data_IF_088440377703
#
_entry.id   IF_088440377703
#
_cell.length_a   1.000
_cell.length_b   1.000
_cell.length_c   1.000
_cell.angle_alpha   90.00
_cell.angle_beta   90.00
_cell.angle_gamma   90.00
#
_symmetry.space_group_name_H-M   'P 1'
#
loop_
_entity.id
_entity.type
_entity.pdbx_description
1 polymer ?
#
# COMPACT_ATOMS: atom_id res chain seq x y z
N UNK A 1 2.19 -11.14 20.16
CA UNK A 1 3.07 -10.76 21.50
C UNK A 1 2.36 -11.98 22.64
N UNK A 2 1.06 -12.14 23.06
CA UNK A 2 0.76 -12.75 24.07
C UNK A 2 1.20 -14.66 23.62
N UNK A 3 1.51 -14.74 22.32
CA UNK A 3 1.51 -16.18 21.84
C UNK A 3 3.09 -16.96 22.20
N UNK A 4 4.38 -15.44 22.42
CA UNK A 4 5.48 -14.94 22.15
C UNK A 4 6.29 -15.17 21.11
N UNK A 5 5.55 -14.65 20.14
CA UNK A 5 5.62 -14.26 18.88
C UNK A 5 5.65 -12.74 18.55
N UNK A 6 6.97 -12.09 18.03
CA UNK A 6 7.25 -11.18 18.07
C UNK A 6 7.55 -10.95 16.24
N UNK A 7 6.72 -9.86 15.13
CA UNK A 7 7.74 -9.42 14.06
C UNK A 7 9.01 -8.68 14.42
N UNK A 8 9.82 -9.60 13.40
CA UNK A 8 11.22 -9.10 12.86
C UNK A 8 10.91 -7.56 12.35
N UNK A 9 9.99 -7.04 11.78
CA UNK A 9 9.43 -6.30 10.88
C UNK A 9 8.13 -5.92 10.73
N UNK A 10 7.60 -4.64 10.24
CA UNK A 10 6.32 -4.74 9.78
C UNK A 10 5.99 -3.36 8.56
N UNK A 11 5.04 -3.95 8.15
CA UNK A 11 4.69 -3.43 6.93
C UNK A 11 2.87 -3.11 6.42
N UNK A 12 2.68 -2.15 5.92
CA UNK A 12 1.19 -2.13 5.56
C UNK A 12 0.93 -1.23 4.42
N UNK A 13 0.04 -1.37 3.54
CA UNK A 13 -0.28 -1.10 2.00
C UNK A 13 -0.89 0.16 2.43
N UNK A 14 -0.74 1.51 2.39
CA UNK A 14 -1.86 2.98 2.41
C UNK A 14 -2.05 2.96 3.48
N UNK A 15 -3.49 2.18 3.63
CA UNK A 15 -4.08 2.33 5.40
C UNK A 15 -3.60 1.39 6.22
N UNK A 16 -2.97 0.25 5.41
CA UNK A 16 -2.53 -0.80 6.55
C UNK A 16 -1.16 -0.29 7.37
N UNK A 17 -0.60 0.95 6.42
CA UNK A 17 0.80 1.57 7.60
C UNK A 17 0.26 2.08 9.01
N UNK A 18 -1.08 2.34 8.76
CA UNK A 18 -1.00 3.12 10.24
C UNK A 18 -1.32 1.44 11.07
N UNK A 19 -1.87 0.56 10.81
CA UNK A 19 -2.09 -0.88 11.47
C UNK A 19 -0.20 -1.30 11.61
N UNK A 20 0.96 -1.17 10.68
CA UNK A 20 1.94 -1.31 11.07
C UNK A 20 3.02 -0.33 12.08
N UNK A 21 2.13 1.00 12.01
CA UNK A 21 2.85 1.54 12.82
C UNK A 21 2.14 1.54 14.52
N UNK A 22 1.47 1.17 14.70
CA UNK A 22 0.40 0.88 15.81
C UNK A 22 1.49 -0.74 16.02
N UNK A 23 1.77 -1.63 15.58
CA UNK A 23 2.46 -2.77 15.74
C UNK A 23 4.10 -2.24 15.91
N UNK A 24 4.73 -1.31 15.49
CA UNK A 24 5.88 -0.92 15.55
C UNK A 24 5.91 -0.49 17.20
N UNK A 25 4.88 0.33 17.68
CA UNK A 25 5.09 1.42 18.93
C UNK A 25 4.64 2.49 18.57
N UNK A 26 5.18 2.76 17.02
CA UNK A 26 5.03 4.69 17.19
C UNK A 26 4.26 5.42 17.59
N UNK A 27 3.29 4.55 17.51
CA UNK A 27 1.69 5.75 18.14
C UNK A 27 0.46 4.35 18.94
N UNK A 28 -0.43 5.17 19.52
CA UNK A 28 -1.25 3.90 20.18
C UNK A 28 -2.46 3.52 19.10
N UNK A 29 -3.26 2.94 19.42
CA UNK A 29 -4.56 2.44 18.49
C UNK A 29 -5.65 3.61 17.89
N UNK A 30 -5.66 4.26 19.26
CA UNK A 30 -7.17 5.34 19.37
C UNK A 30 -6.22 6.70 18.66
N UNK A 31 -4.91 6.53 18.83
CA UNK A 31 -4.08 8.35 18.08
C UNK A 31 -4.31 7.57 16.26
N UNK A 32 -4.11 6.57 15.96
CA UNK A 32 -4.09 5.91 14.96
C UNK A 32 -5.41 5.89 13.85
N UNK A 33 -6.58 5.63 15.26
CA UNK A 33 -7.98 5.83 14.41
C UNK A 33 -8.71 6.86 14.22
N UNK A 34 -8.40 7.64 15.15
CA UNK A 34 -8.54 9.27 15.07
C UNK A 34 -7.94 9.88 13.58
N UNK A 35 -6.69 9.92 13.23
CA UNK A 35 -5.93 9.73 12.13
C UNK A 35 -6.46 9.29 10.61
N UNK A 36 -6.69 7.87 10.71
CA UNK A 36 -7.65 7.21 9.78
C UNK A 36 -8.59 7.68 9.42
N UNK A 37 -9.30 8.12 10.72
CA UNK A 37 -10.69 8.72 10.39
C UNK A 37 -10.73 9.83 9.67
N UNK A 38 -9.73 10.63 9.79
CA UNK A 38 -9.14 12.45 9.61
C UNK A 38 -8.86 11.94 8.58
N UNK A 39 -7.73 11.00 8.08
CA UNK A 39 -7.62 11.19 6.72
C UNK A 39 -8.90 10.46 5.71
N UNK A 40 -9.56 9.88 5.84
CA UNK A 40 -11.14 9.42 5.00
C UNK A 40 -11.45 10.65 5.17
N UNK A 41 -11.68 11.66 5.74
CA UNK A 41 -12.35 13.15 5.30
C UNK A 41 -12.00 13.56 4.72
N UNK A 42 -10.71 14.24 4.93
CA UNK A 42 -9.86 15.04 4.16
C UNK A 42 -9.85 14.63 2.62
N UNK A 43 -9.32 13.21 2.29
CA UNK A 43 -9.28 12.64 1.35
C UNK A 43 -10.86 12.71 0.22
N UNK A 44 -12.14 12.39 0.89
CA UNK A 44 -13.33 12.83 0.81
C UNK A 44 -13.81 14.16 0.11
N UNK A 45 -13.29 15.23 1.27
CA UNK A 45 -13.36 16.69 1.32
C UNK A 45 -12.95 17.02 -0.06
N UNK A 46 -11.18 16.59 -0.26
CA UNK A 46 -10.57 17.26 -1.13
C UNK A 46 -10.87 16.58 -2.74
N UNK A 47 -11.68 15.59 -3.01
CA UNK A 47 -12.11 15.07 -4.36
C UNK A 47 -13.43 14.75 -3.67
N UNK A 48 -14.20 15.18 -3.82
CA UNK A 48 -15.64 14.48 -3.78
C UNK A 48 -16.19 13.80 -4.56
N UNK A 49 -15.80 13.77 -6.18
CA UNK A 49 -16.04 12.81 -7.63
C UNK A 49 -15.13 13.53 -8.60
N UNK A 50 -15.37 12.56 -9.37
CA UNK A 50 -14.46 12.85 -10.44
C UNK A 50 -12.96 11.56 -10.86
N UNK A 51 -13.15 11.49 -9.43
CA UNK A 51 -11.29 10.47 -9.12
C UNK A 51 -11.68 9.24 -10.09
N UNK A 52 -10.57 8.80 -10.59
CA UNK A 52 -11.19 7.38 -10.67
C UNK A 52 -9.74 6.52 -10.62
N UNK A 53 -9.39 5.26 -10.03
CA UNK A 53 -8.52 4.02 -10.15
C UNK A 53 -8.23 3.67 -11.67
N UNK A 54 -7.18 2.44 -11.70
CA UNK A 54 -7.46 1.20 -12.91
C UNK A 54 -6.00 0.63 -12.48
N UNK A 55 -6.36 -0.57 -12.14
CA UNK A 55 -5.32 -1.59 -12.52
C UNK A 55 -4.92 -2.25 -13.72
N UNK A 56 -3.82 -1.90 -13.91
CA UNK A 56 -2.68 -2.10 -14.87
C UNK A 56 -2.31 -3.79 -14.85
N UNK A 57 -2.37 -4.63 -15.80
CA UNK A 57 -2.09 -5.76 -15.62
C UNK A 57 -1.23 -6.44 -16.62
N UNK A 58 0.19 -6.57 -16.25
CA UNK A 58 1.58 -7.89 -17.57
C UNK A 58 1.74 -7.21 -18.37
N UNK A 59 1.67 -5.68 -17.85
CA UNK A 59 2.75 -4.68 -18.51
C UNK A 59 3.85 -3.97 -17.95
N UNK A 60 4.91 -3.39 -18.38
CA UNK A 60 6.14 -2.90 -17.77
C UNK A 60 5.77 -1.39 -16.97
N UNK A 61 6.55 -1.14 -15.85
CA UNK A 61 6.31 -0.14 -15.48
C UNK A 61 6.24 1.43 -15.81
N UNK A 62 7.95 0.82 -16.48
CA UNK A 62 8.29 2.30 -17.44
C UNK A 62 7.20 2.11 -18.41
N UNK A 63 6.98 1.90 -19.16
CA UNK A 63 5.69 1.54 -20.50
C UNK A 63 4.32 2.34 -18.88
N UNK A 64 3.92 2.02 -18.45
CA UNK A 64 3.19 2.57 -17.71
C UNK A 64 2.94 3.74 -17.67
N UNK A 65 4.13 4.39 -16.75
CA UNK A 65 4.60 5.59 -16.64
C UNK A 65 4.37 6.59 -17.74
N UNK A 66 5.02 6.23 -19.01
CA UNK A 66 5.51 6.76 -19.98
C UNK A 66 3.78 7.13 -20.33
N UNK A 67 3.18 5.93 -20.73
CA UNK A 67 1.59 6.70 -20.90
C UNK A 67 0.37 7.58 -20.44
N UNK A 68 0.94 7.16 -18.64
CA UNK A 68 0.36 8.00 -18.31
C UNK A 68 1.08 9.72 -18.37
N UNK A 69 2.60 9.77 -18.24
CA UNK A 69 2.78 10.86 -18.53
C UNK A 69 2.38 11.54 -20.17
N UNK A 70 1.80 10.97 -20.93
CA UNK A 70 1.82 11.29 -22.55
C UNK A 70 0.32 11.82 -22.53
N UNK A 71 -0.10 11.61 -21.27
CA UNK A 71 -1.83 11.54 -21.60
C UNK A 71 -2.31 12.64 -20.81
N UNK A 72 -3.35 13.57 -21.46
CA UNK A 72 -3.73 14.89 -20.97
C UNK A 72 -4.06 14.53 -19.68
N UNK A 73 -4.03 15.41 -18.42
CA UNK A 73 -5.17 15.24 -17.61
C UNK A 73 -4.69 14.91 -15.91
N UNK A 74 -2.95 14.97 -15.99
CA UNK A 74 -2.36 14.52 -14.68
C UNK A 74 -2.83 13.07 -14.16
N UNK A 75 -2.77 12.09 -14.86
CA UNK A 75 -2.73 10.54 -14.71
C UNK A 75 -1.26 10.25 -14.15
N UNK A 76 -1.08 9.40 -12.95
CA UNK A 76 -0.04 9.35 -12.10
C UNK A 76 0.02 7.64 -12.23
N UNK A 77 1.38 6.79 -11.21
CA UNK A 77 0.95 5.81 -10.83
C UNK A 77 0.85 6.08 -9.16
N UNK A 78 -0.37 5.10 -8.94
CA UNK A 78 -0.42 4.91 -7.72
C UNK A 78 0.15 3.77 -6.59
N UNK A 79 0.15 2.84 -7.33
CA UNK A 79 0.73 1.79 -6.53
C UNK A 79 1.60 0.98 -7.79
N UNK A 80 2.77 0.59 -7.21
CA UNK A 80 3.58 -0.87 -7.31
C UNK A 80 3.03 -1.64 -6.92
N UNK A 81 2.33 -2.73 -7.05
CA UNK A 81 1.75 -3.89 -6.09
C UNK A 81 2.76 -5.11 -6.12
N UNK A 82 2.98 -5.50 -7.05
CA UNK A 82 3.82 -6.70 -7.44
C UNK A 82 4.00 -6.39 -9.19
N UNK A 83 4.72 -7.36 -9.70
CA UNK A 83 5.40 -8.03 -11.07
C UNK A 83 4.26 -8.15 -11.96
N UNK A 84 4.20 -7.25 -12.73
CA UNK A 84 3.13 -7.39 -13.89
C UNK A 84 1.73 -6.70 -13.34
N UNK A 85 1.57 -6.28 -12.04
CA UNK A 85 0.29 -5.84 -11.50
C UNK A 85 0.48 -4.09 -11.06
N UNK A 86 0.23 -2.58 -11.86
CA UNK A 86 0.35 -1.66 -11.29
C UNK A 86 -1.00 -0.76 -11.30
N UNK A 87 -1.21 0.08 -10.49
CA UNK A 87 -2.36 0.80 -10.18
C UNK A 87 -1.83 2.77 -10.41
N UNK A 88 -2.90 3.14 -11.77
CA UNK A 88 -2.77 4.50 -12.07
C UNK A 88 -4.00 5.20 -11.55
N UNK A 89 -3.78 6.52 -11.27
CA UNK A 89 -5.04 6.94 -10.55
C UNK A 89 -4.84 8.68 -11.28
N UNK A 90 -6.00 9.57 -11.42
CA UNK A 90 -6.43 10.64 -11.82
C UNK A 90 -7.71 10.79 -12.04
N UNK A 91 -7.43 12.30 -12.65
CA UNK A 91 -9.24 12.34 -13.47
C UNK A 91 -9.84 11.26 -14.12
N UNK A 92 -11.24 10.92 -13.30
CA UNK A 92 -11.89 10.36 -14.15
C UNK A 92 -11.72 10.19 -15.84
N UNK A 93 -12.07 10.88 -16.93
CA UNK A 93 -11.76 10.86 -18.12
C UNK A 93 -9.94 10.57 -18.52
N UNK A 94 -9.37 11.12 -17.69
CA UNK A 94 -7.90 10.93 -17.74
C UNK A 94 -7.33 9.61 -17.75
N UNK A 95 -8.07 8.90 -16.61
CA UNK A 95 -7.59 7.29 -16.37
C UNK A 95 -8.65 6.63 -17.45
N UNK A 96 -9.79 7.04 -18.05
CA UNK A 96 -10.36 5.97 -18.98
C UNK A 96 -9.53 6.23 -20.33
N UNK A 97 -9.13 7.43 -21.14
CA UNK A 97 -8.20 7.80 -22.08
C UNK A 97 -6.90 6.99 -21.73
N UNK A 98 -6.33 6.78 -20.64
CA UNK A 98 -4.72 6.22 -20.40
C UNK A 98 -4.77 4.70 -20.33
N UNK A 99 -6.13 4.26 -20.14
CA UNK A 99 -6.51 2.88 -20.11
C UNK A 99 -7.04 2.20 -21.42
N UNK A 100 -7.26 3.26 -22.38
CA UNK A 100 -7.37 2.89 -23.40
C UNK A 100 -5.57 2.86 -24.47
N UNK A 101 -5.27 3.49 -23.81
CA UNK A 101 -3.97 4.08 -24.73
C UNK A 101 -2.98 2.51 -24.27
N UNK A 102 -2.90 2.02 -23.04
CA UNK A 102 -2.43 1.20 -22.17
C UNK A 102 -3.07 -0.11 -22.82
N UNK A 103 -4.30 -0.01 -23.18
CA UNK A 103 -4.86 -1.38 -23.97
C UNK A 103 -3.99 -1.64 -25.27
N UNK A 104 -3.93 0.00 -25.95
CA UNK A 104 -3.78 -0.38 -27.21
C UNK A 104 -2.10 -0.56 -27.72
N UNK A 105 -1.27 -0.52 -25.98
CA UNK A 105 -0.31 -0.71 -26.19
C UNK A 105 0.78 -1.78 -25.94
N UNK A 106 -0.51 -2.66 -25.41
CA UNK A 106 -0.60 -4.24 -25.13
C UNK A 106 -0.62 -4.58 -23.69
N UNK A 107 -0.74 -3.95 -22.91
CA UNK A 107 -1.69 -4.36 -21.31
C UNK A 107 -2.35 -5.54 -21.53
N UNK A 108 -2.54 -6.54 -21.05
CA UNK A 108 -2.78 -7.61 -21.09
C UNK A 108 -4.38 -7.08 -20.65
N UNK A 109 -4.80 -6.50 -18.89
CA UNK A 109 -5.65 -6.41 -18.79
C UNK A 109 -5.42 -4.67 -18.43
N UNK A 110 -6.82 -3.71 -18.53
CA UNK A 110 -6.92 -2.25 -17.51
C UNK A 110 -8.29 -2.66 -17.04
N UNK A 111 -8.07 -2.66 -15.55
CA UNK A 111 -9.33 -3.03 -14.98
C UNK A 111 -9.79 -1.51 -13.72
N UNK A 112 -10.73 -1.20 -14.15
CA UNK A 112 -11.46 -0.13 -13.49
C UNK A 112 -11.40 -0.59 -12.26
N UNK A 113 -10.73 0.04 -10.66
CA UNK A 113 -11.20 -0.16 -9.50
C UNK A 113 -12.71 0.74 -9.08
N UNK A 114 -13.53 -0.15 -8.32
CA UNK A 114 -14.57 0.60 -7.54
C UNK A 114 -14.24 1.69 -6.46
N UNK A 115 -13.77 1.77 -6.33
CA UNK A 115 -13.12 3.45 -5.65
C UNK A 115 -13.88 4.79 -6.00
N UNK A 116 -13.79 5.49 -5.11
CA UNK A 116 -14.68 7.18 -5.38
C UNK A 116 -13.93 8.38 -5.53
N UNK A 117 -12.46 8.20 -5.35
CA UNK A 117 -11.60 8.97 -5.21
C UNK A 117 -10.12 8.47 -5.93
N UNK A 118 -9.74 9.10 -6.41
CA UNK A 118 -7.80 9.57 -7.24
C UNK A 118 -7.28 9.24 -6.18
N UNK A 119 -7.06 7.93 -5.25
CA UNK A 119 -6.27 7.65 -3.94
C UNK A 119 -4.80 7.69 -4.74
N UNK A 120 -3.65 8.31 -3.62
CA UNK A 120 -2.01 8.13 -4.25
C UNK A 120 -2.21 9.08 -5.26
N UNK A 121 -2.81 10.11 -5.85
CA UNK A 121 -2.47 11.39 -6.64
C UNK A 121 -2.44 12.68 -6.48
N UNK A 122 -1.45 13.43 -7.01
CA UNK A 122 -1.25 14.73 -6.54
C UNK A 122 -2.86 15.60 -6.69
N UNK A 123 -3.88 15.24 -7.10
CA UNK A 123 -5.12 15.82 -6.43
C UNK A 123 -5.31 15.85 -5.12
N UNK A 124 -4.65 14.57 -4.47
CA UNK A 124 -5.03 14.53 -2.56
C UNK A 124 -3.93 15.52 -1.98
N UNK A 125 -3.16 16.16 -2.71
CA UNK A 125 -1.92 17.14 -2.04
C UNK A 125 -2.22 18.03 -0.63
N UNK A 126 -4.22 18.72 -1.17
CA UNK A 126 -4.48 19.42 0.12
C UNK A 126 -4.79 18.86 1.10
N UNK A 127 -5.30 17.34 1.19
CA UNK A 127 -5.65 16.18 1.75
C UNK A 127 -4.30 15.65 2.46
N UNK A 128 -3.12 15.45 2.08
CA UNK A 128 -1.88 15.37 3.13
C UNK A 128 -1.59 16.80 3.73
N UNK A 129 -1.56 18.22 3.38
CA UNK A 129 -1.37 19.10 3.99
C UNK A 129 -2.22 18.98 5.46
N UNK A 130 -3.30 18.75 5.02
CA UNK A 130 -4.15 19.03 6.03
C UNK A 130 -3.69 18.04 7.42
N UNK A 131 -3.85 16.84 6.93
CA UNK A 131 -2.91 15.46 7.64
C UNK A 131 -1.80 15.86 8.22
N UNK A 132 -0.75 16.83 7.48
CA UNK A 132 0.37 16.92 8.19
C UNK A 132 0.27 18.03 9.53
N UNK A 133 -0.81 18.57 9.46
CA UNK A 133 -1.25 19.66 10.31
C UNK A 133 -1.53 18.91 11.85
N UNK A 134 -2.40 17.78 11.17
CA UNK A 134 -3.04 16.50 12.31
C UNK A 134 -1.61 15.95 12.73
N UNK A 135 -1.09 15.29 12.25
CA UNK A 135 -0.18 14.83 12.71
C UNK A 135 0.98 15.71 13.59
N UNK A 136 1.28 16.80 13.37
CA UNK A 136 2.00 17.55 14.40
C UNK A 136 1.22 17.68 16.36
N UNK A 137 -0.16 17.17 16.11
CA UNK A 137 -0.58 16.85 17.35
C UNK A 137 -0.48 15.40 18.19
N UNK A 138 -0.04 14.96 17.49
CA UNK A 138 0.22 12.90 17.52
C UNK A 138 2.04 13.15 18.19
N UNK A 139 1.57 12.33 19.66
CA UNK A 139 2.89 11.83 19.89
C UNK A 139 3.20 10.44 19.06
N UNK A 140 4.71 10.76 18.21
CA UNK A 140 5.19 9.75 18.10
C UNK A 140 6.30 9.14 18.39
N UNK A 141 6.44 7.61 18.54
CA UNK A 141 7.70 7.20 19.45
C UNK A 141 8.50 6.62 18.59
N UNK A 142 9.80 6.61 18.87
CA UNK A 142 10.69 5.45 17.91
C UNK A 142 10.34 4.20 18.35
N UNK A 143 10.30 3.79 16.57
CA UNK A 143 9.71 2.53 16.39
C UNK A 143 10.27 1.49 17.51
N UNK A 144 9.74 0.64 18.11
CA UNK A 144 10.66 -0.50 18.92
C UNK A 144 10.44 -1.95 17.83
N UNK A 145 10.01 -2.02 16.47
CA UNK A 145 10.09 -2.78 16.10
C UNK A 145 10.12 -1.97 14.08
N UNK A 146 11.33 -2.42 13.69
CA UNK A 146 11.52 -1.90 11.99
C UNK A 146 10.11 -2.24 11.28
N UNK A 147 9.55 -0.88 10.91
CA UNK A 147 8.90 -0.61 9.94
C UNK A 147 8.85 -0.13 8.44
N UNK A 148 8.59 -0.38 7.21
CA UNK A 148 9.32 -0.37 6.00
C UNK A 148 8.02 0.53 5.57
N UNK A 149 8.13 2.04 5.45
CA UNK A 149 7.31 3.02 4.92
C UNK A 149 7.13 2.45 3.20
N UNK A 150 5.50 2.75 2.41
CA UNK A 150 5.07 2.96 1.27
C UNK A 150 5.46 3.85 0.31
N UNK A 151 6.01 4.59 0.77
CA UNK A 151 7.21 5.98 -0.08
C UNK A 151 7.96 5.73 -0.39
N UNK A 152 9.34 5.11 0.74
CA UNK A 152 10.55 4.95 0.30
C UNK A 152 10.74 3.62 0.48
N UNK A 153 9.93 2.50 0.31
CA UNK A 153 10.59 0.78 0.23
C UNK A 153 11.00 0.76 1.47
N UNK A 154 12.15 1.89 2.27
CA UNK A 154 13.29 1.79 3.31
C UNK A 154 12.65 1.76 4.24
N UNK A 155 13.23 0.83 5.29
CA UNK A 155 13.02 1.23 7.19
C UNK A 155 13.64 3.05 6.96
N UNK A 156 12.78 2.96 8.10
CA UNK A 156 11.99 4.74 8.09
C UNK A 156 13.22 5.64 7.91
N UNK A 157 13.36 6.60 6.74
CA UNK A 157 14.08 8.10 6.53
C UNK A 157 13.57 8.99 6.63
N UNK A 158 13.66 10.00 6.71
CA UNK A 158 12.67 10.87 5.43
C UNK A 158 12.52 11.79 4.55
N UNK A 159 11.93 11.31 3.39
CA UNK A 159 11.56 11.90 2.21
C UNK A 159 10.05 11.60 1.59
N UNK A 160 9.70 13.06 0.90
CA UNK A 160 8.19 12.44 0.39
C UNK A 160 8.37 11.93 -1.47
N UNK A 161 7.18 10.77 -1.31
CA UNK A 161 6.99 9.98 -2.90
C UNK A 161 5.36 9.98 -2.44
N UNK A 162 4.88 10.08 -3.65
CA UNK A 162 3.06 10.33 -3.35
C UNK A 162 3.21 8.41 -3.91
N UNK A 163 3.57 8.24 -4.03
CA UNK A 163 2.97 6.13 -5.03
C UNK A 163 3.63 4.91 -3.48
N UNK A 164 3.14 3.98 -3.85
CA UNK A 164 2.77 3.08 -3.14
C UNK A 164 3.57 2.26 -3.47
N UNK A 165 5.10 2.12 -3.14
CA UNK A 165 5.70 0.98 -3.25
C UNK A 165 5.96 -0.32 -2.54
N UNK A 166 4.76 -1.24 -2.78
CA UNK A 166 4.47 -2.55 -1.99
C UNK A 166 5.23 -3.60 -2.43
N UNK A 167 5.67 -3.61 -3.96
CA UNK A 167 6.67 -4.71 -4.44
C UNK A 167 8.37 -4.65 -4.21
N UNK A 168 8.81 -3.26 -3.91
CA UNK A 168 9.89 -2.61 -3.32
C UNK A 168 9.93 -3.00 -2.23
N UNK A 169 8.48 -2.63 -1.05
CA UNK A 169 8.92 -2.55 0.14
C UNK A 169 9.13 -4.75 0.58
N UNK A 170 8.56 -5.34 0.03
CA UNK A 170 8.23 -6.56 0.31
C UNK A 170 9.89 -7.18 -0.48
N UNK A 171 10.54 -6.52 -1.18
CA UNK A 171 11.60 -7.33 -2.03
C UNK A 171 12.50 -6.95 -0.93
N UNK A 172 12.59 -5.44 -0.08
CA UNK A 172 13.61 -5.29 0.65
C UNK A 172 13.36 -5.89 2.16
N UNK A 173 12.19 -6.32 2.32
CA UNK A 173 12.42 -7.29 3.82
C UNK A 173 12.88 -8.61 3.41
N UNK A 174 12.83 -9.21 2.34
CA UNK A 174 13.64 -10.38 1.76
C UNK A 174 14.72 -10.45 1.78
N UNK A 175 15.23 -9.31 0.93
CA UNK A 175 17.27 -8.73 1.05
C UNK A 175 17.37 -9.10 2.18
N UNK A 176 16.81 -8.65 3.35
CA UNK A 176 17.28 -8.51 5.10
C UNK A 176 17.01 -9.53 5.18
N UNK A 177 16.55 -11.30 5.07
CA UNK A 177 16.66 -12.52 5.20
C UNK A 177 14.77 -12.65 6.17
N UNK A 178 14.16 -12.01 5.65
CA UNK A 178 12.29 -12.06 5.92
C UNK A 178 11.87 -13.01 4.99
N UNK A 179 11.80 -14.10 5.74
CA UNK A 179 11.63 -15.53 5.13
C UNK A 179 10.08 -16.24 5.03
N UNK A 180 9.22 -15.35 5.92
CA UNK A 180 7.79 -15.60 6.39
C UNK A 180 6.77 -14.55 6.68
N UNK A 181 5.85 -14.47 6.10
CA UNK A 181 5.47 -13.08 5.78
C UNK A 181 3.70 -13.91 6.70
N UNK A 182 3.17 -12.53 7.50
CA UNK A 182 1.84 -12.64 7.91
C UNK A 182 1.13 -11.52 7.60
N UNK A 183 0.08 -11.84 6.64
CA UNK A 183 -0.85 -10.85 6.54
C UNK A 183 -2.23 -10.85 7.78
N UNK A 184 -2.07 -9.86 8.05
CA UNK A 184 -3.65 -8.87 9.47
C UNK A 184 -4.53 -8.32 8.68
N UNK A 185 -5.46 -9.08 8.40
CA UNK A 185 -6.78 -8.18 8.07
C UNK A 185 -7.66 -9.00 7.13
N UNK A 186 -8.73 -8.26 6.49
CA UNK A 186 -10.18 -8.71 5.41
C UNK A 186 -9.22 -8.99 4.10
N UNK A 187 -9.58 -10.20 3.48
CA UNK A 187 -8.86 -11.02 2.39
C UNK A 187 -7.56 -11.44 2.73
N UNK A 188 -6.94 -12.00 1.46
CA UNK A 188 -5.52 -12.48 1.27
C UNK A 188 -4.75 -11.66 0.04
N UNK A 189 -5.00 -10.49 -0.19
CA UNK A 189 -4.65 -9.46 -1.26
C UNK A 189 -2.99 -9.39 -1.17
N UNK A 190 -2.69 -9.53 -0.04
CA UNK A 190 -1.07 -9.31 0.05
C UNK A 190 0.02 -10.63 -0.16
N UNK A 191 -1.05 -11.27 0.04
CA UNK A 191 -0.67 -12.84 0.17
C UNK A 191 -0.38 -13.42 -1.44
N UNK A 192 -1.47 -12.71 -1.61
CA UNK A 192 -1.69 -13.01 -3.59
C UNK A 192 -1.07 -12.23 -4.09
N UNK A 193 -0.09 -11.24 -3.41
CA UNK A 193 1.20 -10.06 -4.21
C UNK A 193 1.88 -10.95 -3.76
N UNK A 194 2.14 -11.14 -2.35
CA UNK A 194 3.75 -11.53 -2.29
C UNK A 194 4.14 -13.11 -3.41
N UNK A 195 3.32 -13.74 -3.18
CA UNK A 195 3.36 -15.09 -4.29
C UNK A 195 3.42 -14.71 -5.48
N UNK A 196 3.87 -13.78 -5.64
CA UNK A 196 3.93 -13.16 -7.54
C UNK A 196 5.31 -12.44 -7.42
N UNK A 197 6.00 -11.36 -6.01
CA UNK A 197 7.20 -10.98 -5.81
C UNK A 197 8.02 -12.04 -5.69
N UNK A 198 8.08 -13.31 -5.00
CA UNK A 198 8.72 -14.05 -4.82
C UNK A 198 7.98 -15.43 -4.23
N UNK A 199 7.82 -16.17 -4.77
CA UNK A 199 7.24 -17.72 -3.94
C UNK A 199 8.58 -18.51 -3.70
N UNK A 200 9.16 -18.54 -2.98
CA UNK A 200 10.29 -19.01 -1.93
C UNK A 200 9.88 -18.24 -0.45
N UNK A 201 9.27 -17.43 -0.39
CA UNK A 201 9.24 -17.28 0.59
C UNK A 201 7.86 -17.61 1.19
N UNK A 202 7.30 -17.83 2.96
CA UNK A 202 6.72 -18.24 3.36
C UNK A 202 4.74 -16.83 3.58
N UNK A 203 3.96 -17.31 2.99
CA UNK A 203 2.89 -16.23 3.49
C UNK A 203 1.82 -17.11 4.14
N UNK A 204 1.52 -16.17 5.30
CA UNK A 204 0.01 -16.61 5.63
C UNK A 204 -1.21 -15.23 5.50
N UNK A 205 -2.19 -15.50 6.01
CA UNK A 205 -3.33 -14.71 5.85
C UNK A 205 -4.04 -15.10 7.32
N UNK A 206 -4.54 -14.09 8.50
CA UNK A 206 -5.40 -14.03 9.30
C UNK A 206 -6.24 -12.80 9.35
N UNK A 207 -7.52 -13.71 8.91
CA UNK A 207 -8.66 -12.61 8.94
C UNK A 207 -9.03 -12.64 10.19
N UNK A 208 -9.49 -14.37 10.81
CA UNK A 208 -10.35 -14.00 12.18
C UNK A 208 -9.39 -15.10 13.15
N UNK A 209 -9.16 -14.40 14.42
CA UNK A 209 -8.67 -15.25 15.77
C UNK A 209 -8.31 -16.85 14.97
N UNK A 210 -9.65 -17.51 14.92
CA UNK A 210 -9.08 -19.03 14.71
C UNK A 210 -7.98 -19.01 13.42
N UNK A 211 -7.47 -18.34 13.12
CA UNK A 211 -6.32 -18.48 11.48
C UNK A 211 -5.18 -18.43 12.28
N UNK A 212 -5.10 -18.10 13.03
CA UNK A 212 -3.64 -17.36 14.09
C UNK A 212 -3.36 -18.99 14.70
N UNK A 213 -4.03 -20.02 14.77
CA UNK A 213 -3.58 -21.48 15.05
C UNK A 213 -2.59 -22.02 14.26
N UNK A 214 -2.97 -22.07 13.11
CA UNK A 214 -2.81 -22.55 11.58
C UNK A 214 -1.31 -22.03 11.58
N UNK A 215 -1.15 -20.80 11.78
CA UNK A 215 0.40 -19.76 11.42
C UNK A 215 1.07 -20.65 13.05
N UNK A 216 1.18 -20.64 14.20
CA UNK A 216 1.24 -21.06 15.64
C UNK A 216 1.63 -22.71 15.57
N UNK A 217 1.05 -23.40 14.05
CA UNK A 217 1.40 -24.94 14.14
C UNK A 217 2.52 -24.57 13.18
N UNK A 218 2.41 -24.26 12.58
CA UNK A 218 3.36 -24.00 11.02
C UNK A 218 4.87 -23.79 11.66
N UNK A 219 4.76 -23.14 12.46
CA UNK A 219 5.92 -22.78 13.51
C UNK A 219 6.69 -23.62 14.40
N UNK A 220 5.96 -24.28 14.97
CA UNK A 220 6.11 -25.17 16.16
C UNK A 220 6.54 -26.26 15.78
N UNK A 221 6.85 -26.82 14.14
CA UNK A 221 7.32 -28.06 13.40
C UNK A 221 9.53 -27.50 12.92
N UNK A 222 9.92 -26.89 14.47
CA UNK A 222 11.49 -26.83 14.09
C UNK A 222 11.85 -26.83 15.01
#
# INVERSE_FOLDING_TARGET
EQNGYQPDVTAGLSLGEYGALIASGVMTAEEAFELVRKRGIFMQEAVPTGGAMAAVIGMDGEQIRKICQETEGRVSVANYNCPGQIVITGPKNAVEEAAAKLKEAGARRVLPLKVSGPFHSPMLEGAGKKLAEVLKTVTVQAPVIPYVTNVTAEYVTEEEATSVLWQQSVERMIADDVDTFVEIGPGKTLTGFLRKIDCSVKGFSIEKPEDLEKVLESRGNR
#
